data_IF_651933023821
#
_entry.id   IF_651933023821
#
_cell.length_a   1.000
_cell.length_b   1.000
_cell.length_c   1.000
_cell.angle_alpha   90.00
_cell.angle_beta   90.00
_cell.angle_gamma   90.00
#
_symmetry.space_group_name_H-M   'P 1'
#
loop_
_entity.id
_entity.type
_entity.pdbx_description
1 polymer ?
#
# COMPACT_ATOMS: atom_id res chain seq x y z
N UNK A 1 -9.42 17.28 3.49
CA UNK A 1 -10.20 16.71 2.91
C UNK A 1 -10.87 15.72 2.87
N UNK A 2 -10.30 14.71 3.24
CA UNK A 2 -10.81 12.94 3.19
C UNK A 2 -11.84 13.02 4.90
N UNK A 3 -10.74 13.55 5.62
CA UNK A 3 -11.58 13.55 7.02
C UNK A 3 -12.97 14.25 6.78
N UNK A 4 -12.93 15.34 6.65
CA UNK A 4 -14.82 16.09 6.38
C UNK A 4 -15.59 15.44 5.60
N UNK A 5 -15.00 14.60 4.57
CA UNK A 5 -15.99 13.34 3.62
C UNK A 5 -16.68 12.57 4.44
N UNK A 6 -15.45 12.21 5.22
CA UNK A 6 -16.08 10.91 5.99
C UNK A 6 -17.30 11.34 6.93
N UNK A 7 -16.81 12.78 7.84
CA UNK A 7 -17.71 12.99 8.85
C UNK A 7 -18.85 13.65 8.24
N UNK A 8 -18.69 13.72 6.81
CA UNK A 8 -20.53 14.33 6.20
C UNK A 8 -20.78 12.94 6.24
N UNK A 9 -19.94 12.49 5.46
CA UNK A 9 -21.07 10.79 5.03
C UNK A 9 -21.24 9.85 5.53
N UNK A 10 -20.77 9.59 6.76
CA UNK A 10 -20.54 8.32 7.77
C UNK A 10 -21.72 8.86 9.13
N UNK A 11 -22.32 8.67 9.17
CA UNK A 11 -23.25 9.12 10.44
C UNK A 11 -22.53 9.06 11.51
N UNK A 12 -21.71 7.80 11.83
CA UNK A 12 -21.29 7.52 13.19
C UNK A 12 -19.51 7.83 13.42
N UNK A 13 -18.58 8.38 12.51
CA UNK A 13 -17.73 8.23 12.15
C UNK A 13 -16.61 8.75 13.30
N UNK A 14 -15.81 8.49 13.98
CA UNK A 14 -14.72 8.91 15.25
C UNK A 14 -13.71 9.15 14.57
N UNK A 15 -12.81 10.37 14.50
CA UNK A 15 -11.47 10.62 14.08
C UNK A 15 -10.97 10.82 15.57
N UNK A 16 -9.45 10.19 15.10
CA UNK A 16 -8.76 9.99 16.54
C UNK A 16 -7.27 10.47 16.08
N UNK A 17 -6.96 11.55 16.39
CA UNK A 17 -5.72 11.70 15.75
C UNK A 17 -4.24 11.25 16.72
N UNK A 18 -3.91 9.83 15.94
CA UNK A 18 -2.72 10.00 16.35
C UNK A 18 -1.91 8.91 15.84
N UNK A 19 -0.90 8.65 15.62
CA UNK A 19 0.24 8.22 15.11
C UNK A 19 0.29 6.27 15.53
N UNK A 20 -0.09 5.33 14.53
CA UNK A 20 0.31 4.29 14.29
C UNK A 20 1.28 3.91 15.13
N UNK A 21 2.93 4.41 14.99
CA UNK A 21 3.72 4.25 15.23
C UNK A 21 4.01 3.70 17.02
N UNK A 22 2.90 4.70 17.43
CA UNK A 22 2.46 4.88 19.10
C UNK A 22 1.77 3.75 20.19
N UNK A 23 2.91 2.85 20.10
CA UNK A 23 1.84 1.55 20.68
C UNK A 23 0.77 2.16 21.87
N UNK A 24 0.78 3.00 22.58
CA UNK A 24 0.20 3.46 23.66
C UNK A 24 -1.02 4.05 23.65
N UNK A 25 -0.88 5.23 22.39
CA UNK A 25 -1.87 5.62 21.32
C UNK A 25 -3.15 4.87 20.97
N UNK A 26 -2.46 3.44 20.24
CA UNK A 26 -3.13 2.40 19.33
C UNK A 26 -3.90 1.83 20.72
N UNK A 27 -3.00 1.32 21.18
CA UNK A 27 -4.14 0.51 22.57
C UNK A 27 -5.28 1.19 23.47
N UNK A 28 -4.53 2.50 23.73
CA UNK A 28 -6.09 2.96 24.45
C UNK A 28 -7.37 2.90 23.30
N UNK A 29 -7.33 2.87 22.40
CA UNK A 29 -8.22 2.91 21.00
C UNK A 29 -8.74 0.88 21.03
N UNK A 30 -8.11 0.53 20.97
CA UNK A 30 -8.53 -0.93 21.02
C UNK A 30 -9.15 -1.33 22.14
N UNK A 31 -8.45 -0.92 23.38
CA UNK A 31 -9.18 -0.93 24.84
C UNK A 31 -10.54 -0.73 25.28
N UNK A 32 -10.69 0.70 24.59
CA UNK A 32 -12.06 1.23 24.74
C UNK A 32 -13.14 0.20 23.58
N UNK A 33 -12.78 -0.19 22.86
CA UNK A 33 -13.68 -0.96 21.97
C UNK A 33 -13.69 -2.24 21.72
N UNK A 34 -12.92 -3.17 22.22
CA UNK A 34 -12.36 -4.70 22.45
C UNK A 34 -12.95 -5.77 21.27
N UNK A 35 -14.01 -6.16 21.88
CA UNK A 35 -14.59 -7.22 21.04
C UNK A 35 -15.55 -6.43 20.17
N UNK A 36 -15.50 -5.37 20.28
CA UNK A 36 -16.73 -4.44 19.17
C UNK A 36 -15.85 -3.82 18.10
N UNK A 37 -14.93 -4.32 18.25
CA UNK A 37 -14.13 -3.90 17.08
C UNK A 37 -14.13 -4.94 15.94
N UNK A 38 -15.14 -5.02 14.99
CA UNK A 38 -15.24 -6.27 13.86
C UNK A 38 -14.55 -6.28 12.49
N UNK A 39 -13.83 -5.46 12.39
CA UNK A 39 -12.96 -5.22 10.91
C UNK A 39 -12.05 -4.47 11.37
N UNK A 40 -10.40 -4.65 10.91
CA UNK A 40 -9.44 -3.51 11.07
C UNK A 40 -8.97 -3.75 9.22
N UNK A 41 -9.07 -2.22 9.16
CA UNK A 41 -8.77 -2.02 7.87
C UNK A 41 -6.99 -0.73 7.96
N UNK A 42 -6.61 -1.53 7.78
CA UNK A 42 -4.75 -1.04 7.63
C UNK A 42 -4.27 -0.57 6.64
N UNK A 43 -4.74 1.20 5.94
CA UNK A 43 -4.14 1.46 5.07
C UNK A 43 -3.39 2.93 5.24
N UNK A 44 -2.83 3.09 6.48
CA UNK A 44 -2.03 3.98 6.95
C UNK A 44 -0.53 3.83 6.41
N UNK A 45 0.27 4.44 6.39
CA UNK A 45 1.36 4.27 5.83
C UNK A 45 1.78 5.86 5.32
N UNK A 46 3.39 5.45 5.56
CA UNK A 46 4.72 6.28 4.57
C UNK A 46 4.36 5.79 3.29
N UNK A 47 3.47 6.66 2.28
CA UNK A 47 3.90 6.05 0.62
C UNK A 47 4.94 6.89 0.06
N UNK A 48 6.03 7.35 -0.13
CA UNK A 48 6.82 8.12 -0.65
C UNK A 48 8.04 7.10 -0.75
N UNK A 49 8.51 6.98 -1.54
CA UNK A 49 9.77 6.15 -1.98
C UNK A 49 11.14 7.15 -1.67
N UNK A 50 10.95 8.95 -2.35
CA UNK A 50 11.82 9.98 -2.47
C UNK A 50 12.18 10.53 -1.02
N UNK A 51 10.59 10.00 -0.09
CA UNK A 51 10.94 10.93 1.46
C UNK A 51 11.33 9.57 2.19
N UNK A 52 11.54 8.46 1.92
CA UNK A 52 11.62 7.27 2.99
C UNK A 52 13.41 7.33 2.68
N UNK A 53 13.93 7.46 1.64
CA UNK A 53 15.30 7.16 1.37
C UNK A 53 16.10 8.08 1.76
N UNK A 54 15.82 9.61 2.79
CA UNK A 54 16.18 10.42 3.22
C UNK A 54 15.54 10.37 5.06
N UNK A 55 14.36 9.66 5.07
CA UNK A 55 13.92 9.39 6.50
C UNK A 55 13.45 8.12 6.97
N UNK A 56 14.91 7.42 6.95
CA UNK A 56 14.44 5.57 7.00
C UNK A 56 13.78 5.44 8.35
N UNK A 57 14.45 6.04 9.04
CA UNK A 57 13.78 5.27 10.85
C UNK A 57 12.41 5.83 10.58
N UNK A 58 11.80 6.81 10.24
CA UNK A 58 10.65 7.05 10.44
C UNK A 58 9.62 6.00 9.23
N UNK A 59 10.26 6.29 7.85
CA UNK A 59 9.18 5.04 7.27
C UNK A 59 8.86 3.56 7.63
N UNK A 60 10.44 3.47 8.40
CA UNK A 60 10.03 2.00 9.59
C UNK A 60 8.85 1.84 10.41
N UNK A 61 9.26 3.03 11.18
CA UNK A 61 8.18 2.88 12.38
C UNK A 61 7.02 3.21 12.27
N UNK A 62 6.50 4.10 10.75
CA UNK A 62 4.88 4.28 10.26
C UNK A 62 5.06 2.92 10.03
N UNK A 63 5.44 2.46 8.85
CA UNK A 63 5.40 1.15 8.03
C UNK A 63 5.36 -0.32 8.56
N UNK A 64 6.31 -0.33 9.50
CA UNK A 64 6.66 -1.98 9.92
C UNK A 64 6.31 -2.11 11.37
N UNK A 65 6.84 -1.03 12.16
CA UNK A 65 6.26 -0.95 13.54
C UNK A 65 4.95 -0.80 14.01
N UNK A 66 4.25 0.34 12.83
CA UNK A 66 2.65 0.77 13.11
C UNK A 66 2.28 -0.36 12.81
N UNK A 67 2.50 -1.47 11.94
CA UNK A 67 1.87 -2.57 11.25
C UNK A 67 1.55 -3.73 12.59
N UNK A 68 3.15 -3.65 13.19
CA UNK A 68 3.17 -5.03 14.28
C UNK A 68 2.17 -4.56 15.62
N UNK A 69 2.01 -2.80 15.72
CA UNK A 69 1.48 -2.68 16.88
C UNK A 69 -0.31 -2.71 16.75
N UNK A 70 -0.70 -2.83 15.02
CA UNK A 70 -2.08 -2.90 15.04
C UNK A 70 -2.56 -4.36 15.23
N UNK A 71 -1.60 -5.49 14.90
CA UNK A 71 -1.47 -6.77 14.94
C UNK A 71 -1.68 -7.41 15.95
N UNK A 72 -0.42 -6.88 16.83
CA UNK A 72 -0.79 -7.15 18.45
C UNK A 72 -1.91 -6.68 19.09
N UNK A 73 -2.48 -5.69 19.22
CA UNK A 73 -3.66 -4.87 19.56
C UNK A 73 -4.92 -5.58 19.21
N UNK A 74 -4.60 -6.29 17.52
CA UNK A 74 -6.25 -7.03 16.92
C UNK A 74 -5.84 -8.50 17.90
N UNK A 75 -4.69 -8.58 17.76
CA UNK A 75 -4.14 -10.04 18.67
C UNK A 75 -5.47 -10.18 20.32
N UNK A 76 -4.89 -8.84 21.03
CA UNK A 76 -4.79 -9.01 22.19
C UNK A 76 -6.61 -8.44 22.30
N UNK A 77 -7.07 -7.66 21.47
CA UNK A 77 -8.74 -6.85 22.10
C UNK A 77 -9.50 -7.67 20.83
N UNK A 78 -9.30 -8.05 19.98
CA UNK A 78 -10.26 -8.22 18.76
C UNK A 78 -10.06 -9.63 17.98
N UNK A 79 -9.35 -10.73 18.58
CA UNK A 79 -8.48 -11.45 17.62
C UNK A 79 -9.72 -12.00 16.59
N UNK A 80 -11.39 -12.02 17.01
CA UNK A 80 -11.76 -12.55 15.86
C UNK A 80 -12.02 -11.94 14.83
N UNK A 81 -11.86 -10.41 14.56
CA UNK A 81 -12.26 -9.63 13.56
C UNK A 81 -11.15 -9.99 12.87
N UNK A 82 -11.27 -9.85 11.17
CA UNK A 82 -10.66 -9.38 10.22
C UNK A 82 -9.39 -8.63 10.28
N UNK A 83 -8.42 -8.91 9.43
CA UNK A 83 -7.17 -7.67 9.37
C UNK A 83 -6.91 -7.57 8.37
N UNK A 84 -7.20 -6.43 7.30
CA UNK A 84 -6.97 -6.03 5.86
C UNK A 84 -5.82 -5.31 6.15
N UNK A 85 -5.23 -5.88 5.38
CA UNK A 85 -3.64 -5.03 5.02
C UNK A 85 -3.32 -4.47 3.70
N UNK A 86 -3.64 -2.60 3.72
CA UNK A 86 -3.01 -2.57 2.51
C UNK A 86 -1.23 -2.70 1.82
N UNK A 87 -0.99 -3.82 1.69
CA UNK A 87 0.09 -3.89 0.61
C UNK A 87 0.25 -3.30 -0.27
N UNK A 88 1.50 -3.52 -1.24
CA UNK A 88 1.58 -2.71 -2.26
C UNK A 88 2.74 -3.85 -3.35
N UNK A 89 2.58 -3.67 -4.52
CA UNK A 89 3.48 -4.44 -5.48
C UNK A 89 4.97 -4.20 -5.30
N UNK A 90 5.59 -3.42 -4.58
CA UNK A 90 6.33 -2.86 -4.03
C UNK A 90 7.63 -3.80 -3.29
N UNK A 91 6.75 -4.92 -2.87
CA UNK A 91 7.24 -6.00 -2.21
C UNK A 91 7.94 -6.70 -3.15
N UNK A 92 7.52 -6.77 -4.52
CA UNK A 92 8.35 -7.48 -5.52
C UNK A 92 9.31 -7.10 -5.53
N UNK A 93 10.41 -5.59 -5.09
CA UNK A 93 11.10 -4.77 -5.94
C UNK A 93 11.38 -4.25 -7.36
N UNK A 94 12.38 -4.77 -7.98
CA UNK A 94 12.94 -4.43 -9.33
C UNK A 94 12.83 -5.52 -10.26
N UNK A 95 12.42 -7.17 -9.56
CA UNK A 95 12.04 -8.56 -10.34
C UNK A 95 11.07 -8.42 -11.41
N UNK A 96 10.40 -7.62 -10.99
CA UNK A 96 9.58 -7.57 -12.84
C UNK A 96 9.73 -6.82 -13.80
N UNK A 97 11.11 -5.69 -13.45
CA UNK A 97 11.78 -5.60 -14.68
C UNK A 97 13.24 -6.27 -14.72
N UNK A 98 13.30 -7.72 -14.64
CA UNK A 98 14.31 -8.91 -15.13
C UNK A 98 13.46 -9.61 -15.60
N UNK A 99 12.35 -9.49 -15.91
CA UNK A 99 11.67 -10.59 -16.85
C UNK A 99 11.60 -9.64 -18.40
N UNK A 100 11.88 -11.22 -19.27
CA UNK A 100 12.02 -11.03 -20.63
C UNK A 100 11.05 -10.29 -21.09
N UNK A 101 11.28 -8.81 -20.77
CA UNK A 101 10.28 -8.06 -21.75
C UNK A 101 10.59 -7.67 -22.84
N UNK A 102 9.42 -7.18 -23.44
CA UNK A 102 9.65 -6.46 -24.87
C UNK A 102 9.38 -5.56 -25.84
N UNK A 103 10.28 -4.80 -26.00
CA UNK A 103 9.66 -3.43 -26.62
C UNK A 103 8.43 -3.14 -27.66
N UNK A 104 7.50 -2.68 -27.09
CA UNK A 104 6.50 -2.23 -28.09
C UNK A 104 6.54 -0.75 -28.70
N UNK A 105 5.30 -0.52 -29.60
CA UNK A 105 5.42 0.32 -30.01
C UNK A 105 4.94 1.67 -29.08
N UNK A 106 4.39 1.65 -27.75
CA UNK A 106 3.84 2.36 -27.04
C UNK A 106 3.94 2.02 -25.65
N UNK A 107 4.47 0.50 -25.22
CA UNK A 107 4.47 -0.25 -24.10
C UNK A 107 5.99 -1.26 -24.20
N UNK A 108 5.91 -1.75 -23.00
CA UNK A 108 6.75 -2.88 -22.50
C UNK A 108 5.49 -3.96 -22.14
N UNK A 109 5.99 -5.47 -22.91
CA UNK A 109 5.17 -6.36 -22.52
C UNK A 109 6.46 -7.28 -22.12
N UNK A 110 5.57 -8.34 -21.56
CA UNK A 110 6.20 -9.59 -21.27
C UNK A 110 6.34 -10.59 -22.10
N UNK A 111 7.34 -11.59 -22.38
CA UNK A 111 7.33 -12.53 -23.48
C UNK A 111 6.10 -13.23 -23.53
N UNK A 112 5.37 -13.60 -24.38
CA UNK A 112 3.94 -14.19 -24.43
C UNK A 112 3.99 -16.10 -24.14
N UNK A 113 5.41 -16.22 -24.02
CA UNK A 113 5.85 -17.75 -23.35
C UNK A 113 6.67 -17.89 -21.85
N UNK A 114 6.37 -16.72 -21.47
CA UNK A 114 6.76 -16.50 -19.95
C UNK A 114 5.36 -17.09 -18.96
N UNK A 115 5.94 -17.56 -17.89
CA UNK A 115 4.77 -17.81 -16.81
C UNK A 115 3.72 -16.84 -16.41
N UNK A 116 5.08 -15.17 -16.74
CA UNK A 116 4.29 -13.81 -15.85
C UNK A 116 3.26 -13.29 -17.46
N UNK A 117 3.23 -13.69 -18.88
CA UNK A 117 3.35 -12.75 -19.68
C UNK A 117 1.36 -12.62 -19.93
N UNK A 118 0.67 -13.10 -18.53
CA UNK A 118 -0.55 -13.10 -18.26
C UNK A 118 -0.79 -12.19 -17.24
N UNK A 119 -0.35 -11.08 -16.53
CA UNK A 119 0.27 -10.81 -15.37
C UNK A 119 1.22 -11.23 -14.11
N UNK A 120 1.96 -10.51 -13.25
CA UNK A 120 2.44 -11.08 -12.12
C UNK A 120 1.53 -11.32 -11.01
N UNK A 121 1.92 -12.81 -10.66
CA UNK A 121 0.73 -13.19 -9.80
C UNK A 121 2.08 -13.09 -8.17
N UNK A 122 1.07 -13.58 -7.09
CA UNK A 122 1.75 -13.48 -5.30
C UNK A 122 2.78 -14.55 -5.11
N UNK A 123 2.95 -15.04 -6.27
CA UNK A 123 4.15 -16.54 -6.72
C UNK A 123 5.29 -15.40 -6.73
N UNK A 124 5.47 -14.45 -7.29
CA UNK A 124 7.13 -13.94 -8.02
C UNK A 124 7.76 -13.62 -6.12
N UNK A 125 8.85 -13.98 -6.31
CA UNK A 125 9.49 -14.11 -5.60
C UNK A 125 9.89 -12.32 -5.49
N UNK A 126 10.43 -12.06 -3.59
CA UNK A 126 10.61 -11.00 -2.86
C UNK A 126 11.85 -10.95 -2.72
N UNK A 127 13.04 -12.12 -3.19
CA UNK A 127 14.25 -11.82 -3.08
C UNK A 127 15.08 -11.59 -4.05
N UNK A 128 15.82 -11.16 -3.33
CA UNK A 128 17.30 -11.19 -4.90
C UNK A 128 16.85 -9.66 -5.46
N UNK A 129 16.25 -8.65 -5.17
CA UNK A 129 16.19 -8.15 -5.91
C UNK A 129 16.02 -6.38 -5.31
N UNK A 130 16.13 -5.55 -5.50
CA UNK A 130 16.41 -3.94 -5.25
C UNK A 130 14.90 -3.27 -4.76
N UNK A 131 14.32 -3.22 -3.37
CA UNK A 131 13.14 -2.98 -2.75
C UNK A 131 12.91 -1.44 -2.86
N UNK A 132 13.76 -0.83 -2.62
CA UNK A 132 14.30 0.78 -1.78
C UNK A 132 13.39 0.73 -0.21
N UNK A 133 14.23 1.57 0.04
CA UNK A 133 13.62 1.76 2.11
C UNK A 133 12.27 1.61 1.99
N UNK A 134 11.09 2.18 1.24
CA UNK A 134 9.53 2.56 1.54
C UNK A 134 9.47 1.02 0.80
N UNK A 135 9.96 0.13 -0.16
CA UNK A 135 9.25 -1.24 -0.27
C UNK A 135 10.07 -2.31 0.48
N UNK A 136 11.38 -1.78 1.39
CA UNK A 136 11.57 -3.05 2.74
C UNK A 136 10.69 -2.97 3.66
N UNK A 137 10.28 -1.63 4.17
CA UNK A 137 9.40 -1.44 5.13
C UNK A 137 7.98 -1.97 5.12
N UNK A 138 7.20 -2.04 3.73
CA UNK A 138 6.42 -2.37 3.48
C UNK A 138 6.70 -3.72 3.34
N UNK A 139 7.63 -4.74 2.57
CA UNK A 139 7.72 -6.30 2.65
C UNK A 139 8.06 -6.59 3.95
N UNK A 140 8.38 -6.19 5.08
CA UNK A 140 8.11 -6.52 6.37
C UNK A 140 7.22 -6.67 6.58
N UNK A 141 6.30 -5.59 6.51
CA UNK A 141 4.91 -5.19 7.15
C UNK A 141 3.72 -6.48 6.21
N UNK A 142 4.15 -6.49 5.44
CA UNK A 142 3.53 -7.56 4.22
C UNK A 142 3.88 -9.41 4.92
N UNK A 143 4.53 -9.62 5.47
CA UNK A 143 5.53 -10.79 5.84
C UNK A 143 5.15 -11.31 7.02
N UNK A 144 4.65 -9.94 7.75
CA UNK A 144 4.51 -10.15 9.17
C UNK A 144 2.95 -10.64 9.44
N UNK A 145 2.08 -9.37 8.36
CA UNK A 145 0.74 -9.98 8.62
C UNK A 145 0.47 -11.34 8.39
N UNK A 146 1.48 -11.95 7.19
CA UNK A 146 0.84 -13.09 7.30
C UNK A 146 1.63 -14.34 8.42
N UNK A 147 2.16 -13.79 8.49
CA UNK A 147 2.81 -14.54 9.74
C UNK A 147 1.61 -14.44 10.88
N UNK A 148 1.10 -13.57 11.44
CA UNK A 148 0.38 -13.03 12.27
C UNK A 148 -1.20 -14.11 11.87
N UNK A 149 -1.39 -14.59 10.40
CA UNK A 149 -2.06 -15.36 10.05
C UNK A 149 -2.11 -16.54 10.01
N UNK A 150 -0.84 -17.03 9.46
CA UNK A 150 0.02 -18.46 9.73
C UNK A 150 -0.19 -19.39 10.87
N UNK A 151 1.09 -18.82 11.75
CA UNK A 151 1.38 -19.10 13.28
C UNK A 151 0.82 -18.23 14.41
N UNK A 152 -0.12 -17.41 14.31
CA UNK A 152 -0.57 -17.17 15.49
C UNK A 152 -2.13 -17.11 15.32
N UNK A 153 -2.72 -17.32 13.70
CA UNK A 153 -4.11 -17.92 13.85
C UNK A 153 -5.38 -16.40 13.60
N UNK A 154 -4.96 -15.00 13.07
CA UNK A 154 -5.60 -14.33 12.85
C UNK A 154 -5.84 -14.19 11.52
N UNK A 155 -7.46 -13.42 11.63
CA UNK A 155 -8.25 -13.41 9.86
C UNK A 155 -7.11 -12.55 9.08
N UNK A 156 -6.31 -12.60 8.93
CA UNK A 156 -5.27 -11.75 7.83
C UNK A 156 -5.34 -11.95 6.29
N UNK A 157 -5.20 -10.82 5.97
CA UNK A 157 -5.30 -10.61 4.08
C UNK A 157 -4.15 -9.34 3.68
N UNK A 158 -2.83 -9.38 2.89
CA UNK A 158 -2.50 -8.55 2.59
C UNK A 158 -2.86 -8.46 1.09
N UNK A 159 -3.20 -7.11 0.43
CA UNK A 159 -3.80 -6.79 -0.53
C UNK A 159 -2.23 -6.46 -1.56
N UNK A 160 -1.52 -6.77 -2.76
CA UNK A 160 -0.54 -5.97 -2.89
C UNK A 160 -0.82 -5.31 -4.34
N UNK A 161 -1.74 -4.46 -4.03
CA UNK A 161 -2.14 -3.47 -4.73
C UNK A 161 -0.83 -2.44 -5.74
N UNK A 162 -1.20 -2.16 -6.93
CA UNK A 162 -0.77 -1.25 -7.18
C UNK A 162 -1.13 0.11 -7.15
N UNK A 163 -1.71 0.61 -8.30
CA UNK A 163 -2.38 1.73 -8.17
C UNK A 163 -3.81 1.69 -7.87
N UNK A 164 -4.51 2.03 -7.19
CA UNK A 164 -5.45 2.50 -6.72
C UNK A 164 -5.91 3.77 -6.84
N UNK A 165 -6.78 3.96 -7.90
CA UNK A 165 -7.37 5.38 -8.33
C UNK A 165 -8.97 5.53 -8.13
N UNK A 166 -9.55 6.63 -8.66
CA UNK A 166 -10.76 6.77 -8.44
C UNK A 166 -11.29 8.02 -7.79
N UNK A 167 -12.39 8.80 -8.51
CA UNK A 167 -13.07 9.76 -8.05
C UNK A 167 -12.35 10.74 -6.68
N UNK A 168 -12.12 9.81 -5.80
CA UNK A 168 -11.29 10.53 -4.39
C UNK A 168 -10.17 10.29 -3.96
N UNK A 169 -9.52 9.92 -5.20
CA UNK A 169 -8.04 10.11 -5.19
C UNK A 169 -7.18 11.53 -5.41
N UNK A 170 -6.32 11.91 -4.61
CA UNK A 170 -5.78 12.91 -4.75
C UNK A 170 -4.44 13.03 -5.00
N UNK A 171 -4.23 12.93 -6.02
CA UNK A 171 -3.14 12.69 -7.12
C UNK A 171 -1.87 13.71 -7.09
N UNK A 172 -0.35 13.45 -6.61
CA UNK A 172 0.31 14.57 -6.44
C UNK A 172 1.43 14.44 -7.32
N UNK A 173 2.10 15.20 -8.29
CA UNK A 173 3.26 15.22 -8.91
C UNK A 173 4.00 13.73 -9.06
N UNK A 174 4.85 13.07 -7.94
CA UNK A 174 5.23 11.38 -7.60
C UNK A 174 4.32 10.90 -7.03
N UNK A 175 3.08 10.93 -6.92
CA UNK A 175 2.36 9.53 -6.20
C UNK A 175 0.84 10.08 -7.10
N UNK A 176 0.09 9.23 -7.10
CA UNK A 176 -1.09 8.96 -7.90
C UNK A 176 -1.15 9.60 -9.54
N UNK A 177 0.04 9.26 -10.03
CA UNK A 177 -0.10 9.41 -11.33
C UNK A 177 -0.77 9.89 -12.15
N UNK A 178 -2.23 9.13 -12.06
CA UNK A 178 -3.58 9.45 -13.07
C UNK A 178 -4.00 10.37 -12.61
N UNK A 179 -4.99 10.59 -11.39
CA UNK A 179 -5.64 11.41 -10.78
C UNK A 179 -4.56 12.82 -10.90
N UNK A 180 -3.58 12.77 -10.95
CA UNK A 180 -2.45 14.24 -11.33
C UNK A 180 -2.63 14.12 -12.38
N UNK A 181 -2.33 13.52 -13.62
CA UNK A 181 -2.59 13.82 -14.95
C UNK A 181 -3.65 14.55 -15.44
N UNK A 182 -4.78 13.90 -14.97
CA UNK A 182 -6.64 14.88 -15.11
C UNK A 182 -6.25 15.90 -14.63
N UNK A 183 -5.74 15.92 -12.87
CA UNK A 183 -5.70 17.66 -12.59
C UNK A 183 -4.93 18.54 -13.72
N UNK A 184 -3.65 18.12 -13.95
CA UNK A 184 -2.53 18.84 -14.91
C UNK A 184 -3.09 18.68 -15.95
N UNK A 185 -4.03 18.03 -16.94
CA UNK A 185 -4.74 18.30 -18.15
C UNK A 185 -5.84 19.59 -17.98
N UNK A 186 -6.66 19.34 -16.91
CA UNK A 186 -7.80 20.28 -16.54
C UNK A 186 -7.44 21.76 -16.16
N UNK A 187 -5.87 21.48 -15.45
CA UNK A 187 -5.19 23.15 -15.23
C UNK A 187 -4.27 23.30 -16.58
N UNK A 188 -4.67 22.97 -17.83
CA UNK A 188 -4.07 23.33 -19.02
C UNK A 188 -2.41 23.53 -18.83
N UNK A 189 -2.21 22.42 -17.95
CA UNK A 189 -0.51 22.54 -17.84
C UNK A 189 0.31 21.37 -18.43
N UNK A 190 1.90 21.69 -18.24
CA UNK A 190 2.26 20.49 -18.88
C UNK A 190 2.44 19.45 -17.96
N UNK A 191 2.28 18.26 -18.56
CA UNK A 191 2.70 16.85 -17.78
C UNK A 191 3.95 16.76 -17.88
N UNK A 192 4.76 15.61 -17.45
CA UNK A 192 5.80 14.91 -17.83
C UNK A 192 6.16 13.56 -17.70
N UNK A 193 6.11 12.74 -18.58
CA UNK A 193 5.96 11.17 -18.44
C UNK A 193 7.29 10.81 -18.07
N UNK A 194 7.35 9.91 -16.97
CA UNK A 194 8.85 9.97 -16.73
C UNK A 194 8.98 8.22 -17.06
N UNK A 195 10.45 8.05 -17.50
CA UNK A 195 11.15 6.52 -17.62
C UNK A 195 11.16 6.82 -19.27
N UNK A 196 11.33 5.31 -20.16
CA UNK A 196 12.30 5.52 -21.12
C UNK A 196 11.39 5.38 -22.59
N UNK A 197 11.02 6.06 -23.05
CA UNK A 197 10.50 7.11 -23.65
C UNK A 197 8.72 6.84 -23.67
N UNK A 198 8.60 7.29 -22.22
CA UNK A 198 7.16 6.84 -21.56
C UNK A 198 6.15 5.78 -21.73
N UNK A 199 7.44 4.61 -21.92
CA UNK A 199 6.42 2.97 -22.24
C UNK A 199 6.65 2.47 -21.16
N UNK A 200 6.50 3.31 -19.60
CA UNK A 200 6.20 2.67 -18.63
C UNK A 200 4.86 1.81 -18.69
N UNK A 201 4.85 0.49 -17.86
CA UNK A 201 3.39 -0.01 -17.50
C UNK A 201 3.34 -0.21 -16.14
N UNK A 202 1.98 0.10 -15.78
CA UNK A 202 1.63 -0.11 -14.14
C UNK A 202 -0.09 -0.45 -14.29
N UNK A 203 0.15 -1.22 -13.29
CA UNK A 203 -0.99 -1.83 -12.85
C UNK A 203 -2.01 -1.21 -12.44
N UNK A 204 -3.16 -0.83 -12.62
CA UNK A 204 -4.51 0.36 -12.00
C UNK A 204 -5.66 -0.43 -11.49
N UNK A 205 -5.88 -0.27 -10.55
CA UNK A 205 -7.42 -0.81 -9.80
C UNK A 205 -8.47 0.73 -9.88
N UNK A 206 -9.66 0.46 -10.24
CA UNK A 206 -10.81 1.42 -9.75
C UNK A 206 -11.28 1.41 -8.29
N UNK A 207 -11.37 2.29 -7.18
CA UNK A 207 -11.97 2.19 -6.38
C UNK A 207 -13.36 2.03 -6.00
N UNK A 208 -14.29 1.62 -6.68
CA UNK A 208 -15.76 1.33 -6.81
C UNK A 208 -15.57 -0.23 -7.55
#
# INVERSE_FOLDING_TARGET
>A
WVRRKLEKNIKNYKHYNIDISEPNAVKKIFKKYKKNIKLVIHSAAQPSHDWAKNNIFKDFDVNARGTINLLEMTKNYCFDAPFIFMSTNKVYGDNPNKLPLIEKKTRWEINGNHLYANGITEKMSIDDCVHSFFGASKSYADLVVQEYGRNVGLKTVAFRAGCITGPNHSGAKLHGFLSYLVKVAMDKKRYYIFGYKGKQVRDNIHSF
#
